data_IF_333772479721
#
_entry.id   IF_333772479721
#
_cell.length_a   1.000
_cell.length_b   1.000
_cell.length_c   1.000
_cell.angle_alpha   90.00
_cell.angle_beta   90.00
_cell.angle_gamma   90.00
#
_symmetry.space_group_name_H-M   'P 1'
#
loop_
_entity.id
_entity.type
_entity.pdbx_description
1 polymer ?
#
# COMPACT_ATOMS: atom_id res chain seq x y z
N UNK A 1 24.41 -6.10 -9.99
CA UNK A 1 23.44 -4.84 -9.59
C UNK A 1 22.45 -5.06 -8.41
N UNK A 2 22.70 -4.31 -7.71
CA UNK A 2 21.12 -4.60 -6.82
C UNK A 2 19.65 -3.91 -7.45
N UNK A 3 19.07 -4.68 -7.46
CA UNK A 3 17.58 -4.55 -7.86
C UNK A 3 17.09 -3.67 -7.12
N UNK A 4 16.18 -2.49 -7.55
CA UNK A 4 15.26 -1.64 -7.33
C UNK A 4 13.77 -2.08 -7.01
N UNK A 5 13.32 -2.91 -5.74
CA UNK A 5 12.11 -2.81 -6.09
C UNK A 5 11.32 -1.51 -5.74
N UNK A 6 9.95 -1.26 -6.44
CA UNK A 6 9.43 -0.49 -6.68
C UNK A 6 7.75 -0.71 -6.33
N UNK A 7 6.82 -0.53 -5.27
CA UNK A 7 5.62 -0.79 -5.41
C UNK A 7 4.70 0.24 -5.73
N UNK A 8 4.17 -0.37 -6.46
CA UNK A 8 2.60 0.06 -7.57
C UNK A 8 1.82 0.12 -5.87
N UNK A 9 0.63 1.17 -5.51
CA UNK A 9 -0.30 0.95 -4.68
C UNK A 9 -1.08 1.80 -5.54
N UNK A 10 -2.41 1.34 -5.21
CA UNK A 10 -3.45 1.40 -5.48
C UNK A 10 -4.40 1.80 -4.67
N UNK A 11 -5.30 3.01 -4.11
CA UNK A 11 -5.95 2.74 -3.00
C UNK A 11 -7.18 3.59 -3.18
N UNK A 12 -8.18 2.95 -3.15
CA UNK A 12 -9.58 3.02 -3.30
C UNK A 12 -10.33 3.41 -2.26
N UNK A 13 -11.54 4.67 -1.98
CA UNK A 13 -11.92 4.49 -0.84
C UNK A 13 -13.76 3.46 -1.14
N UNK A 14 -14.66 3.68 -1.96
CA UNK A 14 -15.60 3.14 -2.17
C UNK A 14 -15.47 2.54 -3.03
N UNK A 15 -16.31 1.37 -3.43
CA UNK A 15 -16.28 0.12 -4.72
C UNK A 15 -16.47 0.78 -5.97
N UNK A 16 -17.05 1.76 -6.01
CA UNK A 16 -17.83 3.31 -6.74
C UNK A 16 -16.55 4.34 -7.39
N UNK A 17 -15.67 4.02 -6.40
CA UNK A 17 -14.37 5.39 -6.82
C UNK A 17 -13.27 5.16 -7.37
N UNK A 18 -12.76 6.38 -8.26
CA UNK A 18 -11.88 6.22 -8.86
C UNK A 18 -10.31 5.50 -7.74
N UNK A 19 -9.40 4.92 -8.56
CA UNK A 19 -8.29 4.83 -7.64
C UNK A 19 -7.38 5.80 -7.87
N UNK A 20 -6.58 5.97 -6.76
CA UNK A 20 -5.50 6.83 -6.55
C UNK A 20 -4.02 6.08 -6.95
N UNK A 21 -3.85 6.04 -7.53
CA UNK A 21 -2.34 5.23 -8.17
C UNK A 21 -1.34 5.52 -7.98
N UNK A 22 -0.02 5.02 -7.36
CA UNK A 22 1.31 5.95 -6.23
C UNK A 22 2.08 4.41 -6.93
N UNK A 23 3.25 5.28 -6.50
CA UNK A 23 4.65 3.93 -6.50
C UNK A 23 5.14 4.55 -5.30
N UNK A 24 5.64 3.55 -4.44
CA UNK A 24 6.70 3.55 -3.23
C UNK A 24 7.61 2.83 -3.04
N UNK A 25 8.84 3.37 -2.24
CA UNK A 25 9.92 2.33 -2.29
C UNK A 25 9.02 1.62 -0.62
N UNK A 26 9.77 0.44 -1.01
CA UNK A 26 9.21 -0.41 0.81
C UNK A 26 9.95 0.12 1.75
N UNK A 27 8.64 0.63 2.35
CA UNK A 27 9.14 1.53 4.18
C UNK A 27 8.91 2.79 3.77
N UNK A 28 8.55 3.17 2.65
CA UNK A 28 8.79 4.88 2.37
C UNK A 28 7.01 4.89 2.71
N UNK A 29 6.46 6.29 3.25
CA UNK A 29 5.41 6.48 3.85
C UNK A 29 4.94 7.41 2.24
N UNK A 30 3.62 7.09 2.09
CA UNK A 30 3.15 7.98 0.91
C UNK A 30 2.61 9.58 0.99
N UNK A 31 2.76 10.32 0.28
CA UNK A 31 2.01 11.94 0.56
C UNK A 31 0.79 11.47 0.60
N UNK A 32 0.37 12.71 1.52
CA UNK A 32 -1.10 12.94 2.05
C UNK A 32 -2.31 12.58 0.55
N UNK A 33 -2.76 11.45 0.59
CA UNK A 33 -3.89 10.86 -0.79
C UNK A 33 -5.29 11.51 0.01
N UNK A 34 -5.96 12.18 -1.25
CA UNK A 34 -7.33 12.53 -0.97
C UNK A 34 -8.27 11.59 -1.49
N UNK A 35 -9.41 10.69 -0.76
CA UNK A 35 -10.49 10.11 -1.50
C UNK A 35 -11.67 11.13 -2.50
N UNK A 36 -12.19 10.45 -3.02
CA UNK A 36 -13.28 10.92 -3.47
C UNK A 36 -14.44 11.33 -2.74
N UNK A 37 -14.46 11.15 -1.34
CA UNK A 37 -15.27 11.62 -0.33
C UNK A 37 -14.51 12.43 1.11
N UNK A 38 -13.23 12.67 0.30
CA UNK A 38 -12.52 13.98 1.08
C UNK A 38 -11.97 13.58 2.13
N UNK A 39 -11.90 12.28 2.34
CA UNK A 39 -11.20 11.60 3.52
C UNK A 39 -9.52 11.44 2.86
N UNK A 40 -9.02 11.88 4.05
CA UNK A 40 -7.44 12.16 4.25
C UNK A 40 -6.52 11.18 4.64
N UNK A 41 -5.89 9.95 3.80
CA UNK A 41 -5.17 8.85 4.19
C UNK A 41 -3.28 8.93 3.73
N UNK A 42 -2.21 8.23 4.35
CA UNK A 42 -1.47 7.81 4.06
C UNK A 42 -1.25 6.53 3.78
N UNK A 43 -0.36 5.82 3.06
CA UNK A 43 0.00 4.47 3.14
C UNK A 43 1.38 4.10 3.22
N UNK A 44 1.46 2.93 3.72
CA UNK A 44 3.32 2.34 3.68
C UNK A 44 2.71 1.10 3.72
N UNK A 45 3.90 0.60 3.02
CA UNK A 45 4.11 -0.88 2.72
C UNK A 45 6.05 -1.27 3.35
N UNK A 46 6.00 -1.97 3.74
CA UNK A 46 7.32 -2.84 5.15
C UNK A 46 7.36 -4.25 4.17
N UNK A 47 8.35 -4.15 3.72
CA UNK A 47 9.30 -5.93 3.50
C UNK A 47 9.23 -6.37 4.96
N UNK A 48 8.69 -7.61 5.81
CA UNK A 48 8.62 -7.99 6.88
C UNK A 48 9.45 -9.27 6.80
N UNK A 49 9.21 -9.98 6.20
CA UNK A 49 9.97 -11.08 5.51
C UNK A 49 9.54 -11.84 4.34
N UNK A 50 10.33 -12.53 3.59
CA UNK A 50 10.49 -13.12 2.44
C UNK A 50 10.04 -14.47 2.75
N UNK A 51 8.82 -15.08 1.99
CA UNK A 51 8.18 -16.64 1.58
C UNK A 51 8.50 -16.83 0.55
N UNK A 52 8.88 -18.50 0.99
CA UNK A 52 9.61 -19.52 -0.50
C UNK A 52 8.58 -19.36 -1.57
N UNK A 53 7.03 -19.09 -1.26
CA UNK A 53 5.61 -19.75 -1.71
C UNK A 53 5.20 -18.04 -2.16
N UNK A 54 4.88 -16.81 -1.51
CA UNK A 54 4.55 -15.88 -1.57
C UNK A 54 5.05 -14.72 -1.67
N UNK A 55 6.93 -14.83 -1.97
CA UNK A 55 7.17 -13.53 -2.15
C UNK A 55 7.50 -13.25 -0.96
N UNK A 56 7.85 -11.59 -1.23
CA UNK A 56 8.11 -10.70 -0.22
C UNK A 56 6.70 -10.31 0.52
N UNK A 57 6.75 -10.84 2.20
CA UNK A 57 5.60 -10.11 2.70
C UNK A 57 5.68 -8.41 3.17
N UNK A 58 4.66 -8.23 3.24
CA UNK A 58 4.27 -6.70 3.44
C UNK A 58 3.65 -6.74 4.77
N UNK A 59 4.32 -5.52 5.97
CA UNK A 59 3.49 -5.05 6.51
C UNK A 59 2.68 -3.85 6.01
N UNK A 60 1.71 -3.63 5.55
CA UNK A 60 1.09 -2.50 4.93
C UNK A 60 0.04 -1.68 6.07
N UNK A 61 0.56 -0.43 6.44
CA UNK A 61 -0.21 0.71 6.99
C UNK A 61 -1.12 1.28 6.21
N UNK A 62 -2.45 1.63 7.01
CA UNK A 62 -3.16 2.75 6.33
C UNK A 62 -3.19 3.48 8.05
N UNK A 63 -2.94 5.14 7.72
CA UNK A 63 -2.66 5.88 8.47
C UNK A 63 -3.42 7.21 8.06
N UNK A 64 -3.51 8.06 9.37
CA UNK A 64 -4.17 9.73 9.00
C UNK A 64 -3.00 10.20 7.82
N UNK A 65 -3.77 11.72 7.64
CA UNK A 65 -2.75 12.47 7.12
C UNK A 65 -1.92 13.03 7.71
N UNK A 66 -1.79 13.09 9.05
CA UNK A 66 -0.66 13.04 9.65
C UNK A 66 0.61 11.76 9.84
N UNK A 67 0.13 11.02 9.59
CA UNK A 67 1.08 9.70 9.81
C UNK A 67 1.02 8.68 10.61
N UNK A 68 -0.22 9.34 11.64
CA UNK A 68 -0.82 8.16 12.68
C UNK A 68 -1.47 6.83 12.29
N UNK A 69 -0.66 6.00 12.63
CA UNK A 69 -1.32 4.78 12.43
C UNK A 69 -2.36 4.40 12.34
N UNK A 70 -3.71 4.01 11.57
CA UNK A 70 -5.18 3.54 11.68
C UNK A 70 -5.18 2.13 11.84
N UNK A 71 -4.70 1.27 10.75
CA UNK A 71 -4.57 -0.05 10.87
C UNK A 71 -3.40 -0.78 9.90
N UNK A 72 -3.27 -1.45 10.44
CA UNK A 72 -2.56 -2.22 9.83
C UNK A 72 -2.57 -3.83 9.32
N UNK A 73 -2.13 -4.24 8.22
CA UNK A 73 -2.75 -5.52 7.79
C UNK A 73 -0.79 -6.25 7.46
N UNK A 74 -0.97 -7.59 7.52
CA UNK A 74 0.25 -8.18 6.38
C UNK A 74 -0.38 -9.34 5.10
N UNK A 75 0.42 -8.49 3.90
CA UNK A 75 -0.35 -9.18 2.82
C UNK A 75 0.82 -9.43 1.86
N UNK A 76 1.09 -10.51 1.25
CA UNK A 76 1.76 -10.73 -0.12
C UNK A 76 2.02 -9.77 -1.19
N UNK A 77 2.92 -9.45 -1.93
CA UNK A 77 2.29 -8.63 -3.06
C UNK A 77 1.43 -9.17 -4.06
N UNK A 78 0.76 -8.25 -5.08
CA UNK A 78 0.34 -8.69 -5.81
C UNK A 78 -1.24 -9.11 -5.46
N UNK A 79 -1.46 -8.43 -4.37
CA UNK A 79 -2.77 -8.96 -3.53
C UNK A 79 -3.46 -7.61 -3.03
N UNK A 80 -4.88 -7.66 -3.24
CA UNK A 80 -5.53 -6.26 -2.45
C UNK A 80 -6.22 -6.86 -1.05
N UNK A 81 -5.80 -5.79 -0.29
CA UNK A 81 -5.77 -5.52 1.39
C UNK A 81 -7.62 -4.64 1.35
N UNK A 82 -8.47 -4.86 2.82
CA UNK A 82 -9.32 -4.30 2.89
C UNK A 82 -9.34 -3.77 3.82
N UNK A 83 -9.29 -2.77 4.31
CA UNK A 83 -9.50 -2.17 5.46
C UNK A 83 -11.53 -1.57 6.16
N UNK A 84 -11.53 -2.48 6.27
CA UNK A 84 -13.55 -2.61 6.30
C UNK A 84 -13.84 -1.12 7.45
N UNK A 85 -13.12 -1.24 8.22
CA UNK A 85 -13.52 0.18 9.36
C UNK A 85 -13.42 1.49 9.20
N UNK A 86 -12.34 2.11 7.68
CA UNK A 86 -12.47 2.49 6.84
C UNK A 86 -12.54 2.94 5.79
N UNK A 87 -13.57 1.63 4.85
CA UNK A 87 -14.17 1.27 4.01
C UNK A 87 -12.79 1.85 2.62
N UNK A 88 -12.35 1.12 3.14
CA UNK A 88 -10.53 1.65 1.86
C UNK A 88 -10.43 0.15 1.54
N UNK A 89 -9.56 -0.03 0.31
CA UNK A 89 -9.24 -0.72 -0.73
C UNK A 89 -7.82 -0.59 -0.81
N UNK A 90 -6.66 -1.56 -0.97
CA UNK A 90 -5.43 -1.07 -1.08
C UNK A 90 -4.71 -2.15 -1.84
N UNK A 91 -4.17 -2.15 -3.49
CA UNK A 91 -4.26 -3.27 -4.08
C UNK A 91 -2.57 -2.53 -3.89
N UNK A 92 -1.53 -3.99 -4.05
CA UNK A 92 -0.15 -3.69 -3.52
C UNK A 92 0.38 -4.69 -4.41
N UNK A 93 1.51 -4.24 -5.48
CA UNK A 93 2.07 -4.56 -6.47
C UNK A 93 3.71 -4.37 -6.73
N UNK A 94 4.64 -5.71 -6.06
CA UNK A 94 5.88 -5.08 -6.36
C UNK A 94 6.35 -5.48 -7.54
N UNK A 95 6.90 -4.62 -8.16
CA UNK A 95 7.46 -4.57 -9.47
C UNK A 95 9.02 -4.33 -9.65
N UNK A 96 9.90 -5.63 -9.47
CA UNK A 96 11.43 -5.51 -10.49
C UNK A 96 11.77 -4.45 -11.30
N UNK A 97 12.65 -3.73 -10.96
CA UNK A 97 13.17 -2.74 -12.00
C UNK A 97 14.60 -3.06 -12.39
N UNK A 98 15.11 -4.00 -13.53
CA UNK A 98 16.22 -4.00 -14.00
C UNK A 98 16.50 -2.11 -14.29
N UNK A 99 17.95 -1.77 -13.72
CA UNK A 99 18.64 -0.77 -14.10
C UNK A 99 19.00 -0.91 -15.03
#
# INVERSE_FOLDING_TARGET
>A
MPKKQILEVKVRGDLSGRDVDLELSPGEISPVLVLPDNRKYRVKASIIRTDPRFGDIYALVLADAKGKTLAEMNIAGNTTATFGDYSVQIYLLPIEQAI
#
